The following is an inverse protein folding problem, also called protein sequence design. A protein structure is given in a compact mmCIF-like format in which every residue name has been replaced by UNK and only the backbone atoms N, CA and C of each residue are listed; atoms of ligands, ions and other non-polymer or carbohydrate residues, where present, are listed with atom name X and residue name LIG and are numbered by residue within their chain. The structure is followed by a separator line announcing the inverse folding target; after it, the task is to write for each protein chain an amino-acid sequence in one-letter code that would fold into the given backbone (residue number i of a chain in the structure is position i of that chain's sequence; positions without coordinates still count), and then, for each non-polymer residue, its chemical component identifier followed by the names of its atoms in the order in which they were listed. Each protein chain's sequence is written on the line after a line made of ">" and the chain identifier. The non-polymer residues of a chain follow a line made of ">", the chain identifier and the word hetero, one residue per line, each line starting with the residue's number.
data_IF_081282679670
#
_entry.id   IF_081282679670
#
_cell.length_a   1.000
_cell.length_b   1.000
_cell.length_c   1.000
_cell.angle_alpha   90.00
_cell.angle_beta   90.00
_cell.angle_gamma   90.00
#
_symmetry.space_group_name_H-M   'P 1'
#
loop_
_entity.id
_entity.type
_entity.pdbx_description
1 polymer ?
#
# COMPACT_ATOMS: atom_id res chain seq x y z
N UNK A 1 -11.02 -37.86 16.20
CA UNK A 1 -10.66 -38.09 15.07
C UNK A 1 -11.30 -37.15 14.24
N UNK A 2 -10.84 -35.54 13.96
CA UNK A 2 -11.91 -34.82 13.13
C UNK A 2 -11.03 -35.04 11.59
N UNK A 3 -11.68 -36.07 10.87
CA UNK A 3 -12.05 -36.26 9.77
C UNK A 3 -12.82 -35.13 8.92
N UNK A 4 -12.20 -34.06 8.97
CA UNK A 4 -12.07 -32.74 7.97
C UNK A 4 -11.77 -32.46 6.54
N UNK A 5 -12.43 -32.32 6.06
CA UNK A 5 -12.10 -31.56 4.43
C UNK A 5 -10.89 -30.82 4.34
N UNK A 6 -10.71 -29.96 5.05
CA UNK A 6 -9.66 -29.21 5.75
C UNK A 6 -7.95 -29.90 5.57
N UNK A 7 -8.20 -31.04 6.11
CA UNK A 7 -7.33 -32.24 6.36
C UNK A 7 -6.28 -32.24 5.19
N UNK A 8 -7.08 -32.79 4.29
CA UNK A 8 -6.55 -33.52 2.70
C UNK A 8 -6.20 -32.05 2.10
N UNK A 9 -6.41 -30.59 2.05
CA UNK A 9 -6.10 -29.72 1.73
C UNK A 9 -4.75 -29.66 1.90
N UNK A 10 -4.35 -29.49 3.60
CA UNK A 10 -2.93 -28.60 3.64
C UNK A 10 -2.39 -29.79 3.26
N UNK A 11 -2.40 -31.29 3.29
CA UNK A 11 -1.18 -32.03 2.74
C UNK A 11 -0.88 -32.33 1.41
N UNK A 12 -1.40 -31.32 0.35
CA UNK A 12 -1.28 -31.30 -0.84
C UNK A 12 -0.17 -30.51 -0.81
N UNK A 13 0.90 -30.93 -2.08
CA UNK A 13 2.39 -30.39 -2.20
C UNK A 13 2.48 -28.96 -3.01
N UNK A 14 0.95 -28.19 -3.11
CA UNK A 14 1.09 -27.36 -3.92
C UNK A 14 0.48 -25.90 -2.75
N UNK A 15 0.64 -25.98 -1.62
CA UNK A 15 0.19 -25.48 -0.05
C UNK A 15 1.43 -24.20 -0.52
N UNK A 16 1.46 -23.03 -0.69
CA UNK A 16 2.67 -22.30 -0.52
C UNK A 16 3.21 -21.30 0.85
N UNK A 17 2.03 -21.85 1.76
CA UNK A 17 1.77 -21.25 3.15
C UNK A 17 0.67 -21.47 3.33
N UNK A 18 0.55 -21.47 4.90
CA UNK A 18 -0.74 -21.86 5.61
C UNK A 18 -1.11 -20.50 7.00
N UNK A 19 -2.36 -20.28 6.86
CA UNK A 19 -2.71 -19.07 7.82
C UNK A 19 -3.32 -19.24 8.55
N UNK A 20 -3.54 -19.00 9.75
CA UNK A 20 -4.70 -19.50 11.13
C UNK A 20 -5.54 -17.86 11.42
N UNK A 21 -6.44 -17.67 10.62
CA UNK A 21 -7.01 -16.36 11.22
C UNK A 21 -7.76 -16.29 13.03
N UNK A 22 -7.39 -15.05 12.98
CA UNK A 22 -7.60 -14.92 15.04
C UNK A 22 -8.54 -13.68 14.87
N UNK A 23 -9.11 -13.13 15.81
CA UNK A 23 -9.44 -11.82 16.06
C UNK A 23 -8.79 -10.83 16.08
N UNK A 24 -8.98 -9.63 15.33
CA UNK A 24 -7.90 -8.64 15.85
C UNK A 24 -7.86 -8.24 16.85
N UNK A 25 -8.90 -8.21 17.92
CA UNK A 25 -8.78 -8.19 19.23
C UNK A 25 -8.84 -9.08 20.28
N UNK A 26 -8.05 -10.31 20.00
CA UNK A 26 -8.05 -11.35 20.32
C UNK A 26 -9.28 -11.87 21.08
N UNK A 27 -10.46 -12.20 20.76
CA UNK A 27 -11.27 -12.78 21.01
C UNK A 27 -10.86 -14.48 20.84
N UNK A 28 -11.63 -15.53 21.83
CA UNK A 28 -11.56 -16.83 21.40
C UNK A 28 -10.40 -17.82 21.86
N UNK A 29 -9.94 -18.64 21.16
CA UNK A 29 -9.82 -19.86 21.79
C UNK A 29 -8.36 -19.97 20.91
N UNK A 30 -6.96 -18.84 21.04
CA UNK A 30 -6.07 -18.65 20.28
C UNK A 30 -5.29 -19.53 20.40
N UNK A 31 -4.83 -20.13 21.44
CA UNK A 31 -3.91 -21.04 21.95
C UNK A 31 -3.83 -22.67 21.40
N UNK A 32 -5.50 -22.77 22.01
CA UNK A 32 -6.09 -24.18 21.03
C UNK A 32 -5.98 -24.26 20.12
N UNK A 33 -6.58 -23.15 19.24
CA UNK A 33 -6.78 -23.96 17.91
C UNK A 33 -6.08 -23.53 17.09
N UNK A 34 -4.46 -22.54 17.51
CA UNK A 34 -3.31 -22.61 17.18
C UNK A 34 -2.73 -24.34 17.33
N UNK A 35 -2.34 -24.62 18.68
CA UNK A 35 -2.00 -25.69 19.11
C UNK A 35 -2.52 -27.24 17.97
N UNK A 36 -4.29 -27.32 17.84
CA UNK A 36 -4.75 -27.76 16.41
C UNK A 36 -4.00 -27.56 15.02
N UNK A 37 -3.69 -26.71 14.71
CA UNK A 37 -3.38 -26.72 13.77
C UNK A 37 -1.82 -27.34 13.38
N UNK A 38 -1.00 -26.87 14.36
CA UNK A 38 0.49 -27.06 14.96
C UNK A 38 0.58 -28.71 14.94
N UNK A 39 -0.43 -29.66 15.59
CA UNK A 39 -0.80 -30.95 15.66
C UNK A 39 -1.09 -31.66 14.23
N UNK A 40 -2.03 -31.45 13.68
CA UNK A 40 -1.46 -31.76 12.42
C UNK A 40 -0.94 -31.31 11.20
N UNK A 41 0.12 -30.28 11.07
CA UNK A 41 1.24 -29.73 10.40
C UNK A 41 2.10 -30.53 10.95
N UNK A 42 2.46 -30.86 11.84
CA UNK A 42 3.73 -31.82 12.51
C UNK A 42 5.00 -30.82 13.45
N UNK A 43 5.76 -31.56 13.79
CA UNK A 43 6.72 -30.81 15.14
C UNK A 43 7.38 -29.72 14.19
N UNK A 44 7.55 -29.96 12.91
CA UNK A 44 8.78 -28.83 12.28
C UNK A 44 7.88 -27.27 12.09
N UNK A 45 6.73 -27.31 12.05
CA UNK A 45 6.37 -26.24 12.00
C UNK A 45 5.95 -25.33 13.23
N UNK A 46 6.28 -23.79 12.91
CA UNK A 46 6.09 -23.03 13.75
C UNK A 46 5.11 -22.18 13.39
N UNK A 47 4.05 -21.42 14.63
CA UNK A 47 3.00 -20.40 14.36
C UNK A 47 3.63 -19.40 14.45
N UNK A 48 3.74 -18.32 13.87
CA UNK A 48 4.35 -16.65 13.79
C UNK A 48 2.99 -15.71 14.07
N UNK A 49 3.28 -15.30 15.45
CA UNK A 49 1.92 -14.47 15.43
C UNK A 49 2.18 -12.96 15.57
N UNK A 50 1.54 -12.44 14.78
CA UNK A 50 1.78 -11.13 14.20
C UNK A 50 0.34 -10.40 14.06
N UNK A 51 -0.43 -10.06 15.94
CA UNK A 51 -1.91 -9.98 15.47
C UNK A 51 -1.95 -8.85 15.43
N UNK A 52 -1.62 -7.70 14.49
CA UNK A 52 -1.63 -6.67 14.78
C UNK A 52 -2.27 -6.30 12.82
N UNK A 53 -3.20 -4.45 13.09
CA UNK A 53 -4.16 -4.47 11.83
C UNK A 53 -3.93 -2.59 11.80
N UNK A 54 -2.87 -2.38 11.11
CA UNK A 54 -2.17 -0.84 11.75
C UNK A 54 -3.08 0.19 11.39
N UNK A 55 -3.80 0.04 10.28
CA UNK A 55 -4.94 0.90 9.34
C UNK A 55 -6.34 0.67 10.41
N UNK A 56 -6.67 0.16 11.23
CA UNK A 56 -7.31 -0.28 11.93
C UNK A 56 -7.00 0.48 13.31
N UNK A 57 -5.81 0.74 13.89
CA UNK A 57 -5.23 1.47 14.83
C UNK A 57 -4.89 0.15 15.95
N UNK A 58 -5.00 -1.22 16.01
CA UNK A 58 -5.13 -2.42 16.26
C UNK A 58 -3.48 -2.84 16.44
N UNK A 59 -2.38 -2.31 17.21
CA UNK A 59 -0.89 -2.79 17.35
C UNK A 59 -0.93 -3.18 18.22
N UNK A 60 0.34 -4.38 18.57
CA UNK A 60 1.30 -4.73 19.39
C UNK A 60 2.62 -3.93 19.60
N UNK A 61 2.84 -3.56 20.81
CA UNK A 61 4.41 -3.17 21.29
C UNK A 61 4.11 -3.81 22.84
N UNK A 62 5.59 -3.71 23.27
CA UNK A 62 5.96 -4.36 24.13
C UNK A 62 5.44 -5.87 24.62
N UNK A 63 4.93 -6.52 23.62
CA UNK A 63 4.01 -7.82 23.83
C UNK A 63 2.61 -7.18 24.60
N UNK A 64 2.28 -6.17 24.03
CA UNK A 64 0.77 -5.81 24.71
C UNK A 64 -0.06 -5.01 23.31
N UNK A 65 -1.36 -6.06 23.20
CA UNK A 65 -2.27 -5.14 22.42
C UNK A 65 -2.77 -4.24 22.70
N UNK A 66 -2.81 -2.72 21.90
CA UNK A 66 -3.42 -1.82 21.98
C UNK A 66 -4.49 -1.53 20.71
N UNK A 67 -5.53 -0.96 21.17
CA UNK A 67 -6.36 -0.92 20.09
C UNK A 67 -6.81 0.82 20.51
N UNK A 68 -6.68 1.88 19.30
CA UNK A 68 -6.95 3.39 19.70
C UNK A 68 -5.84 3.59 20.31
N UNK A 69 -4.70 3.14 21.01
CA UNK A 69 -3.83 3.42 21.79
C UNK A 69 -3.99 2.96 23.54
N UNK A 70 -4.93 2.67 23.20
CA UNK A 70 -5.45 2.00 24.74
C UNK A 70 -5.35 0.34 24.65
N UNK A 71 -5.07 0.26 25.98
CA UNK A 71 -4.69 -1.16 26.06
C UNK A 71 -5.62 -2.18 26.20
N UNK A 72 -5.53 -3.31 25.33
CA UNK A 72 -7.21 -4.04 24.94
C UNK A 72 -7.89 -3.99 26.39
N UNK A 73 -7.45 -4.76 27.49
CA UNK A 73 -8.38 -4.86 28.95
C UNK A 73 -8.72 -3.46 29.46
N UNK A 74 -8.76 -2.51 29.01
CA UNK A 74 -9.38 -1.40 28.95
C UNK A 74 -10.40 -0.90 28.24
N UNK A 75 -10.53 -1.85 27.35
CA UNK A 75 -11.57 -1.23 25.92
C UNK A 75 -13.03 -2.24 26.40
N UNK A 76 -14.13 -1.67 25.32
CA UNK A 76 -15.11 -2.82 25.88
C UNK A 76 -15.01 -4.06 25.28
N UNK A 77 -14.14 -4.45 24.53
CA UNK A 77 -13.75 -5.81 24.33
C UNK A 77 -13.43 -6.84 25.87
N UNK A 78 -13.07 -6.31 27.03
CA UNK A 78 -13.05 -6.66 28.10
C UNK A 78 -14.23 -7.16 28.89
N UNK A 79 -15.44 -6.83 28.43
CA UNK A 79 -16.61 -6.84 28.62
C UNK A 79 -17.56 -7.27 27.55
N UNK A 80 -17.04 -7.77 26.71
CA UNK A 80 -17.74 -8.63 25.51
C UNK A 80 -18.52 -9.53 26.10
N UNK A 81 -19.49 -10.15 25.95
CA UNK A 81 -20.66 -11.06 27.01
C UNK A 81 -20.21 -12.35 26.30
N UNK A 82 -19.57 -12.99 25.23
CA UNK A 82 -19.38 -13.90 24.90
C UNK A 82 -18.08 -14.64 25.07
N UNK A 83 -17.07 -13.68 24.79
CA UNK A 83 -15.55 -13.59 24.74
C UNK A 83 -14.85 -12.76 25.49
N UNK A 84 -15.05 -12.18 26.87
CA UNK A 84 -14.31 -11.06 27.18
C UNK A 84 -12.59 -11.11 27.34
N UNK A 85 -12.29 -10.60 26.67
CA UNK A 85 -10.54 -9.92 27.33
C UNK A 85 -9.90 -9.55 27.87
N UNK A 86 -9.67 -10.03 29.06
CA UNK A 86 -9.05 -9.17 30.65
C UNK A 86 -7.82 -9.06 30.31
N UNK A 87 -7.34 -9.50 29.69
CA UNK A 87 -5.40 -9.17 29.50
C UNK A 87 -5.05 -8.59 27.83
N UNK A 88 -3.75 -7.92 28.31
CA UNK A 88 -3.34 -6.81 26.88
C UNK A 88 -2.28 -7.88 26.22
N UNK A 89 -1.56 -8.86 27.14
CA UNK A 89 -0.49 -9.90 27.07
C UNK A 89 -0.84 -10.43 26.09
N UNK A 90 -0.24 -10.26 24.88
CA UNK A 90 -0.36 -11.13 23.75
C UNK A 90 0.11 -12.47 24.78
N UNK A 91 1.67 -13.25 24.55
CA UNK A 91 1.82 -14.07 25.02
C UNK A 91 0.88 -14.80 26.01
N UNK A 92 0.64 -14.71 26.85
CA UNK A 92 0.14 -14.94 27.91
C UNK A 92 -1.37 -15.27 27.82
N UNK A 93 -1.79 -14.66 26.96
CA UNK A 93 -3.39 -15.05 26.03
C UNK A 93 -3.11 -16.23 25.22
N UNK A 94 -2.15 -16.48 24.48
CA UNK A 94 -1.86 -17.60 23.90
C UNK A 94 -1.28 -19.05 25.02
N UNK A 95 -0.40 -18.57 26.03
CA UNK A 95 0.21 -19.38 26.94
C UNK A 95 -1.08 -19.92 28.01
N UNK A 96 -1.67 -19.27 28.04
CA UNK A 96 -3.19 -19.65 28.75
C UNK A 96 -3.66 -21.14 28.56
N UNK A 97 -3.81 -21.32 27.00
CA UNK A 97 -4.51 -21.72 26.35
C UNK A 97 -3.73 -23.06 25.66
N UNK A 98 -2.90 -22.93 25.41
CA UNK A 98 -1.28 -23.32 24.50
C UNK A 98 -0.66 -24.70 25.42
N UNK A 99 -0.87 -25.92 24.74
CA UNK A 99 0.30 -26.40 25.52
C UNK A 99 1.86 -26.56 24.96
N UNK A 100 1.69 -25.64 23.92
CA UNK A 100 3.34 -25.13 23.75
C UNK A 100 3.62 -23.91 23.97
N UNK A 101 5.13 -24.31 23.82
CA UNK A 101 6.09 -22.93 24.60
C UNK A 101 5.83 -21.80 23.65
N UNK A 102 5.62 -20.96 24.59
CA UNK A 102 5.49 -19.22 23.93
C UNK A 102 6.71 -18.90 23.76
N UNK A 103 7.08 -17.92 22.99
CA UNK A 103 7.67 -16.61 22.72
C UNK A 103 7.64 -15.03 22.72
N UNK A 104 8.30 -14.32 22.74
CA UNK A 104 7.90 -12.81 22.69
C UNK A 104 8.94 -12.10 21.66
N UNK A 105 9.08 -11.86 20.73
CA UNK A 105 10.00 -10.86 19.64
C UNK A 105 9.44 -9.50 20.32
N UNK A 106 9.99 -8.62 20.70
CA UNK A 106 9.89 -7.26 21.23
C UNK A 106 10.23 -6.17 20.21
N UNK A 107 9.84 -4.88 19.54
CA UNK A 107 10.13 -4.08 18.97
C UNK A 107 11.60 -3.64 19.12
N UNK A 108 12.16 -3.81 20.05
CA UNK A 108 13.78 -3.51 19.64
C UNK A 108 14.23 -4.45 19.12
N UNK A 109 13.92 -5.86 19.00
CA UNK A 109 14.64 -6.87 18.15
C UNK A 109 14.32 -6.47 16.47
N UNK A 110 13.01 -5.95 16.30
CA UNK A 110 12.76 -5.25 14.87
C UNK A 110 13.87 -4.70 14.57
N UNK A 111 14.23 -3.77 15.33
CA UNK A 111 14.89 -2.90 14.81
C UNK A 111 16.18 -2.55 14.15
N UNK A 112 16.63 -4.22 14.83
CA UNK A 112 17.52 -4.85 13.92
C UNK A 112 17.93 -5.51 12.33
N UNK A 113 16.37 -5.48 12.07
CA UNK A 113 16.61 -5.81 10.66
C UNK A 113 16.56 -7.59 10.46
N UNK A 114 15.67 -7.80 9.33
CA UNK A 114 15.34 -9.03 8.68
C UNK A 114 16.34 -10.00 8.72
N UNK A 115 17.18 -9.91 8.73
CA UNK A 115 18.50 -11.19 9.39
C UNK A 115 18.88 -11.45 10.67
N UNK A 116 18.74 -10.20 11.64
CA UNK A 116 18.78 -10.55 13.02
C UNK A 116 17.38 -11.14 13.37
N UNK A 117 16.01 -10.79 13.15
CA UNK A 117 14.64 -11.26 13.23
C UNK A 117 14.54 -12.59 12.73
N UNK A 118 15.21 -12.82 11.39
CA UNK A 118 15.04 -14.40 11.41
C UNK A 118 15.91 -15.32 12.15
N UNK A 119 17.21 -14.80 12.52
CA UNK A 119 18.34 -15.67 13.68
C UNK A 119 17.17 -15.58 14.70
N UNK A 120 16.60 -14.78 15.47
CA UNK A 120 15.75 -14.79 16.69
C UNK A 120 14.81 -15.64 16.31
N UNK A 121 14.04 -15.75 15.36
CA UNK A 121 13.30 -16.74 15.63
C UNK A 121 13.50 -18.24 15.31
N UNK A 122 15.15 -18.52 14.81
CA UNK A 122 15.35 -19.57 14.68
C UNK A 122 16.15 -20.30 16.35
N UNK A 123 16.49 -19.36 17.00
CA UNK A 123 16.73 -18.99 18.49
C UNK A 123 15.78 -19.48 19.42
N UNK A 124 14.34 -19.13 19.26
CA UNK A 124 13.11 -19.41 19.53
C UNK A 124 12.74 -20.45 19.38
N UNK A 125 13.36 -21.03 18.51
CA UNK A 125 12.43 -22.92 18.21
C UNK A 125 13.35 -23.48 18.75
N UNK A 126 15.13 -23.23 18.37
CA UNK A 126 15.62 -23.97 19.34
C UNK A 126 15.84 -24.47 21.17
N UNK A 127 15.11 -23.15 21.12
CA UNK A 127 14.75 -23.07 22.69
C UNK A 127 13.73 -23.91 22.75
N UNK A 128 12.86 -24.55 22.35
CA UNK A 128 11.32 -25.39 22.33
C UNK A 128 10.10 -24.42 21.93
N UNK A 129 10.38 -23.38 21.47
CA UNK A 129 9.12 -22.48 21.04
C UNK A 129 8.45 -23.06 19.87
N UNK A 130 7.35 -23.41 19.79
CA UNK A 130 6.43 -23.31 18.76
C UNK A 130 5.34 -22.17 18.23
N UNK A 131 5.13 -21.54 19.61
CA UNK A 131 4.55 -20.14 19.23
C UNK A 131 5.75 -18.89 19.39
N UNK A 132 5.03 -18.32 18.37
CA UNK A 132 6.41 -16.42 18.35
C UNK A 132 5.67 -15.96 18.40
N UNK A 133 5.46 -14.65 19.24
CA UNK A 133 4.50 -13.51 19.08
C UNK A 133 5.46 -12.74 18.85
N UNK A 134 5.16 -11.29 17.91
CA UNK A 134 5.85 -10.75 17.44
C UNK A 134 4.99 -9.11 17.74
N UNK A 135 6.14 -8.03 18.32
CA UNK A 135 5.77 -7.15 18.04
C UNK A 135 5.44 -6.60 16.90
N UNK A 136 4.79 -5.63 16.19
CA UNK A 136 4.49 -4.62 15.23
C UNK A 136 3.66 -3.75 15.57
N UNK A 137 3.60 -2.22 14.77
CA UNK A 137 2.83 -1.26 14.84
C UNK A 137 2.54 -0.81 13.66
N UNK A 138 3.35 -0.52 12.44
CA UNK A 138 3.01 -0.54 11.05
C UNK A 138 3.04 -1.07 9.92
N UNK A 139 2.59 -1.08 8.90
CA UNK A 139 2.64 -1.73 7.90
C UNK A 139 4.16 -2.31 7.79
N UNK A 140 5.31 -1.12 7.42
CA UNK A 140 6.74 -1.86 7.41
C UNK A 140 7.43 -2.36 8.73
N UNK A 141 7.22 -2.80 9.65
CA UNK A 141 6.65 -3.76 10.38
C UNK A 141 6.29 -4.93 10.16
N UNK A 142 5.17 -5.44 9.59
CA UNK A 142 4.84 -7.12 8.94
C UNK A 142 5.13 -6.82 7.73
N UNK A 143 5.98 -6.39 7.16
CA UNK A 143 7.17 -6.07 5.52
C UNK A 143 7.94 -6.98 6.42
N UNK A 144 8.29 -6.13 7.05
CA UNK A 144 9.43 -6.41 7.78
C UNK A 144 10.14 -8.40 8.12
N UNK A 145 8.83 -8.23 9.53
CA UNK A 145 8.25 -9.45 9.68
C UNK A 145 8.18 -10.42 8.82
N UNK A 146 7.48 -10.41 7.26
CA UNK A 146 7.32 -11.06 6.67
C UNK A 146 8.94 -11.19 5.75
N UNK A 147 9.73 -10.69 5.69
CA UNK A 147 10.95 -11.10 5.15
C UNK A 147 12.20 -11.67 5.59
N UNK A 148 12.16 -11.46 7.36
CA UNK A 148 12.30 -12.61 8.70
C UNK A 148 11.78 -13.91 7.81
N UNK A 149 10.58 -13.87 8.21
CA UNK A 149 9.89 -15.50 8.10
C UNK A 149 10.36 -15.84 6.94
N UNK A 150 10.47 -15.00 5.57
CA UNK A 150 10.98 -15.76 4.47
C UNK A 150 12.56 -16.24 4.74
N UNK A 151 13.36 -15.34 5.03
CA UNK A 151 14.73 -15.61 5.12
C UNK A 151 15.03 -16.81 6.27
N UNK A 152 14.49 -17.01 7.26
CA UNK A 152 14.70 -17.77 8.16
C UNK A 152 14.75 -19.17 7.36
N UNK A 153 13.47 -19.51 6.38
CA UNK A 153 13.08 -20.37 6.28
C UNK A 153 12.21 -21.53 6.91
N UNK A 154 12.12 -21.15 8.12
CA UNK A 154 11.31 -21.99 9.14
C UNK A 154 10.41 -22.71 8.30
N UNK A 155 9.36 -23.88 8.41
CA UNK A 155 8.14 -23.75 7.94
C UNK A 155 7.38 -23.34 9.25
N UNK A 156 6.11 -22.24 8.45
CA UNK A 156 5.49 -21.54 9.64
C UNK A 156 3.71 -21.18 9.17
N UNK A 157 3.38 -21.01 10.38
CA UNK A 157 1.96 -21.05 10.36
C UNK A 157 1.62 -19.30 10.58
N UNK A 158 1.01 -18.48 10.00
CA UNK A 158 0.67 -17.19 9.98
C UNK A 158 -0.67 -17.10 10.84
N UNK A 159 -0.07 -16.24 11.70
CA UNK A 159 -1.34 -16.45 12.84
C UNK A 159 -1.57 -14.65 12.97
N UNK A 160 -2.93 -14.43 12.05
CA UNK A 160 -3.22 -13.15 12.20
C UNK A 160 -4.63 -12.60 11.59
N UNK A 161 -4.88 -11.46 11.69
CA UNK A 161 -6.53 -10.47 11.56
C UNK A 161 -6.02 -10.55 9.78
N UNK A 162 -5.09 -11.37 8.70
CA UNK A 162 -5.32 -11.44 7.90
C UNK A 162 -4.52 -10.36 7.26
N UNK A 163 -3.92 -9.49 7.87
CA UNK A 163 -3.04 -8.36 7.04
C UNK A 163 -1.81 -8.96 6.76
N UNK A 164 -0.81 -9.92 7.91
CA UNK A 164 0.34 -10.06 7.77
C UNK A 164 0.01 -11.58 6.93
N UNK A 165 -1.05 -12.67 6.28
CA UNK A 165 -0.89 -13.10 5.74
C UNK A 165 -1.21 -12.77 4.56
N UNK A 166 -1.98 -11.32 4.18
CA UNK A 166 -1.50 -11.08 2.66
C UNK A 166 -0.58 -10.29 2.64
N UNK A 167 0.82 -9.86 3.36
CA UNK A 167 1.68 -9.01 3.18
C UNK A 167 2.68 -10.56 2.91
N UNK A 168 2.81 -11.35 3.40
CA UNK A 168 3.59 -12.97 3.12
C UNK A 168 3.46 -13.47 2.24
N UNK A 169 1.45 -13.37 1.48
CA UNK A 169 0.98 -13.96 0.24
C UNK A 169 1.80 -13.69 -0.68
N UNK A 170 1.76 -11.60 -1.00
CA UNK A 170 2.51 -10.63 -2.01
C UNK A 170 3.90 -11.35 -2.27
N UNK A 171 4.61 -11.43 -1.05
CA UNK A 171 5.75 -12.08 -1.29
C UNK A 171 6.28 -13.18 -1.79
N UNK A 172 5.79 -14.16 -0.95
CA UNK A 172 5.58 -15.40 -1.78
C UNK A 172 5.06 -16.15 -2.67
N UNK A 173 4.00 -15.27 -3.51
CA UNK A 173 3.18 -15.79 -4.34
C UNK A 173 3.88 -14.88 -5.42
N UNK A 174 4.77 -14.96 -6.18
CA UNK A 174 5.52 -14.47 -7.23
C UNK A 174 4.56 -14.95 -8.10
N UNK A 175 4.13 -14.02 -9.21
CA UNK A 175 3.38 -14.11 -10.91
C UNK A 175 4.21 -14.97 -11.44
N UNK A 176 3.79 -16.39 -12.06
CA UNK A 176 5.04 -16.80 -13.29
C UNK A 176 5.39 -16.19 -14.53
N UNK A 177 5.36 -14.72 -14.65
CA UNK A 177 5.38 -13.74 -15.13
C UNK A 177 6.46 -12.65 -14.52
N UNK A 178 7.67 -13.04 -14.66
CA UNK A 178 8.65 -11.53 -14.26
C UNK A 178 7.91 -10.49 -15.05
N UNK A 179 7.08 -10.20 -13.97
CA UNK A 179 6.92 -8.49 -14.51
C UNK A 179 8.09 -7.86 -14.06
N UNK A 180 8.27 -7.01 -15.42
CA UNK A 180 9.38 -6.49 -14.82
C UNK A 180 8.24 -4.98 -14.02
N UNK A 181 9.67 -4.57 -13.22
CA UNK A 181 8.93 -3.59 -12.07
C UNK A 181 8.34 -2.63 -12.21
N UNK A 182 6.76 -3.22 -11.76
CA UNK A 182 5.72 -2.25 -12.21
C UNK A 182 6.29 -0.91 -11.93
N UNK A 183 5.92 0.86 -12.57
CA UNK A 183 5.85 1.72 -11.86
C UNK A 183 4.51 2.43 -11.65
N UNK A 184 4.66 3.59 -10.80
CA UNK A 184 3.37 4.36 -10.76
C UNK A 184 3.64 5.73 -11.07
N UNK A 185 2.56 6.39 -12.32
CA UNK A 185 2.88 7.87 -12.54
C UNK A 185 1.73 8.25 -11.74
N UNK A 186 1.83 9.44 -10.85
CA UNK A 186 1.07 10.27 -10.14
C UNK A 186 0.93 11.39 -10.66
N UNK A 187 0.04 11.73 -11.56
CA UNK A 187 -0.40 13.50 -12.02
C UNK A 187 -1.20 14.40 -11.41
N UNK A 188 -0.74 15.26 -10.93
CA UNK A 188 -1.24 16.57 -10.18
C UNK A 188 -1.19 17.80 -10.63
N UNK A 189 -2.80 18.36 -11.42
CA UNK A 189 -2.88 19.34 -11.64
C UNK A 189 -3.74 20.10 -10.72
N UNK A 190 -3.74 19.64 -9.45
CA UNK A 190 -5.03 20.40 -8.69
C UNK A 190 -4.11 22.06 -7.81
N UNK A 191 -4.70 22.80 -8.17
CA UNK A 191 -3.75 23.86 -6.90
C UNK A 191 -4.80 24.25 -5.79
N UNK A 192 -5.59 23.23 -5.03
CA UNK A 192 -5.97 23.04 -4.02
C UNK A 192 -4.99 22.91 -2.54
N UNK A 193 -5.59 23.69 -1.80
CA UNK A 193 -4.27 23.68 -0.19
C UNK A 193 -4.42 22.44 0.31
N UNK A 194 -5.34 21.37 -0.04
CA UNK A 194 -5.98 20.23 0.54
C UNK A 194 -4.56 19.60 -0.50
N UNK A 195 -4.52 19.33 -1.18
CA UNK A 195 -3.76 18.75 -2.22
C UNK A 195 -2.32 19.08 -2.04
N UNK A 196 -2.01 20.10 -1.93
CA UNK A 196 -0.40 20.71 -1.87
C UNK A 196 -0.06 19.79 -0.31
N UNK A 197 -0.90 19.62 0.73
CA UNK A 197 -0.46 19.02 2.01
C UNK A 197 -0.49 17.87 1.90
N UNK A 198 -1.22 16.93 1.25
CA UNK A 198 -1.29 15.75 0.65
C UNK A 198 -0.11 14.89 -0.26
N UNK A 199 0.38 15.85 -1.04
CA UNK A 199 1.76 16.06 -2.00
C UNK A 199 2.99 16.27 -0.86
N UNK A 200 3.15 16.53 0.09
CA UNK A 200 4.32 17.06 0.94
C UNK A 200 3.85 15.56 1.80
N UNK A 201 2.74 15.20 1.92
CA UNK A 201 2.81 14.19 3.34
C UNK A 201 3.24 12.98 2.16
N UNK A 202 2.83 12.89 0.89
CA UNK A 202 3.60 11.21 0.24
C UNK A 202 4.95 11.51 0.33
N UNK A 203 5.51 13.01 -0.14
CA UNK A 203 6.93 12.90 -0.25
C UNK A 203 8.04 12.81 0.61
N UNK A 204 6.96 13.22 1.89
CA UNK A 204 7.59 12.19 3.40
C UNK A 204 7.53 11.31 3.79
N UNK A 205 6.87 10.62 3.53
CA UNK A 205 5.98 9.14 3.76
C UNK A 205 7.40 7.95 2.90
N UNK A 206 7.33 8.44 0.99
CA UNK A 206 7.82 7.33 0.67
C UNK A 206 8.65 8.07 -0.17
N UNK A 207 10.33 7.45 -0.92
CA UNK A 207 10.58 7.74 -2.08
C UNK A 207 10.12 7.98 -3.79
N UNK A 208 9.94 9.59 -3.54
CA UNK A 208 9.37 9.97 -5.12
C UNK A 208 10.28 10.54 -6.05
N UNK A 209 9.91 10.26 -7.03
CA UNK A 209 11.32 11.44 -8.39
C UNK A 209 9.56 12.32 -8.61
N UNK A 210 9.93 13.48 -8.05
CA UNK A 210 8.90 14.61 -8.50
C UNK A 210 9.49 15.74 -9.06
N UNK A 211 8.56 15.93 -10.86
CA UNK A 211 8.69 16.66 -11.41
C UNK A 211 7.57 17.87 -11.92
N UNK A 212 8.02 19.11 -11.45
CA UNK A 212 7.52 20.04 -11.27
C UNK A 212 7.40 20.29 -13.32
N UNK A 213 5.78 20.63 -13.51
CA UNK A 213 4.75 21.63 -14.70
C UNK A 213 5.04 23.21 -14.35
N UNK A 214 6.27 23.84 -15.05
CA UNK A 214 6.27 25.18 -15.38
C UNK A 214 4.60 25.79 -15.92
N UNK A 215 3.73 25.86 -15.28
CA UNK A 215 2.54 26.47 -15.67
C UNK A 215 2.72 27.63 -17.01
N UNK A 216 3.59 28.44 -16.44
CA UNK A 216 3.68 29.70 -17.68
C UNK A 216 3.91 29.28 -18.83
N UNK A 217 4.80 28.89 -18.75
CA UNK A 217 5.22 27.98 -19.97
C UNK A 217 4.78 27.16 -21.30
N UNK A 218 3.53 26.47 -20.22
CA UNK A 218 2.62 26.34 -21.10
C UNK A 218 1.81 27.18 -22.15
N UNK A 219 1.73 28.45 -21.59
CA UNK A 219 0.94 29.83 -21.57
C UNK A 219 1.46 30.42 -22.51
N UNK A 220 2.81 30.30 -22.58
CA UNK A 220 3.67 31.21 -23.60
C UNK A 220 3.92 31.22 -24.95
N UNK A 221 2.89 30.40 -25.23
CA UNK A 221 2.85 29.81 -26.86
C UNK A 221 3.27 28.24 -27.07
N UNK A 222 3.54 28.22 -28.63
CA UNK A 222 3.15 26.74 -28.91
C UNK A 222 4.78 25.90 -29.02
N UNK A 223 5.39 26.58 -28.85
CA UNK A 223 7.21 26.09 -28.72
C UNK A 223 7.81 26.20 -27.26
N UNK A 224 7.16 27.11 -26.56
CA UNK A 224 7.29 26.77 -24.78
C UNK A 224 6.97 25.61 -24.34
N UNK A 225 5.88 25.93 -24.85
CA UNK A 225 4.96 24.74 -24.08
C UNK A 225 5.16 23.18 -24.57
N UNK A 226 5.62 22.85 -25.89
CA UNK A 226 6.42 21.70 -26.40
C UNK A 226 7.44 21.50 -25.48
N UNK A 227 8.66 22.60 -25.42
CA UNK A 227 10.05 22.23 -25.04
C UNK A 227 9.58 22.00 -23.18
N UNK A 228 8.50 22.68 -22.73
CA UNK A 228 8.08 21.95 -21.40
C UNK A 228 7.46 20.69 -21.03
N UNK A 229 6.93 20.37 -22.25
CA UNK A 229 6.33 18.99 -22.57
C UNK A 229 7.12 18.01 -22.11
N UNK A 230 8.40 18.33 -23.72
CA UNK A 230 9.66 17.46 -23.88
C UNK A 230 10.33 17.52 -22.31
N UNK A 231 11.14 18.58 -21.62
CA UNK A 231 11.84 18.19 -20.86
C UNK A 231 11.06 17.49 -19.71
N UNK A 232 9.72 17.99 -19.28
CA UNK A 232 9.19 16.84 -17.91
C UNK A 232 9.08 15.62 -18.33
N UNK A 233 8.59 15.20 -19.98
CA UNK A 233 8.87 14.01 -20.25
C UNK A 233 10.50 13.20 -20.12
N UNK A 234 11.11 13.71 -20.22
CA UNK A 234 12.63 13.16 -20.69
C UNK A 234 13.25 13.20 -19.26
N UNK A 235 12.91 13.88 -18.04
CA UNK A 235 12.85 14.40 -16.64
C UNK A 235 12.23 12.96 -16.22
N UNK A 236 11.37 12.51 -16.43
CA UNK A 236 10.55 11.59 -15.83
C UNK A 236 11.21 10.08 -16.22
N UNK A 237 11.48 10.14 -17.41
CA UNK A 237 12.39 8.90 -18.10
C UNK A 237 13.54 8.69 -17.57
N UNK A 238 14.10 9.52 -17.33
CA UNK A 238 15.98 9.68 -16.98
C UNK A 238 15.89 8.97 -15.67
N UNK A 239 14.99 9.34 -14.87
CA UNK A 239 15.25 8.52 -13.01
C UNK A 239 14.22 7.30 -12.84
N UNK A 240 13.05 7.19 -14.36
CA UNK A 240 12.23 6.12 -14.08
C UNK A 240 12.85 4.46 -13.57
N UNK A 241 14.00 4.51 -13.70
CA UNK A 241 14.79 3.07 -13.33
C UNK A 241 14.99 2.97 -11.74
N UNK A 242 15.07 4.10 -11.18
CA UNK A 242 14.96 4.12 -9.72
C UNK A 242 14.62 4.34 -8.93
N UNK A 243 13.55 4.86 -9.43
CA UNK A 243 12.20 4.94 -8.58
C UNK A 243 10.54 4.54 -8.93
N UNK A 244 9.84 3.82 -7.92
CA UNK A 244 8.95 3.28 -8.29
C UNK A 244 7.68 4.19 -8.67
N UNK A 245 7.84 5.16 -7.81
CA UNK A 245 6.94 6.47 -7.96
C UNK A 245 7.48 7.82 -8.46
N UNK A 246 7.26 8.30 -9.16
CA UNK A 246 7.18 9.17 -10.44
C UNK A 246 5.82 9.94 -10.15
N UNK A 247 6.30 11.53 -9.94
CA UNK A 247 4.90 12.37 -9.73
C UNK A 247 5.34 13.49 -10.61
N UNK A 248 4.29 14.04 -11.07
CA UNK A 248 4.28 15.15 -12.34
C UNK A 248 3.31 16.45 -11.73
N UNK A 249 3.76 17.58 -11.19
CA UNK A 249 2.72 18.34 -10.39
C UNK A 249 3.02 19.50 -10.80
N UNK A 250 1.55 20.33 -11.07
CA UNK A 250 2.01 21.72 -11.75
C UNK A 250 2.80 22.36 -10.06
N UNK A 251 3.40 23.63 -10.98
CA UNK A 251 4.12 24.30 -9.72
C UNK A 251 3.19 25.29 -9.32
N UNK A 252 1.75 25.69 -9.76
CA UNK A 252 0.48 26.55 -9.21
C UNK A 252 0.01 26.13 -7.70
N UNK A 253 0.43 24.31 -7.57
CA UNK A 253 0.52 24.16 -6.01
C UNK A 253 0.51 24.66 -4.97
N UNK A 254 2.20 25.77 -5.26
CA UNK A 254 2.49 26.73 -4.52
C UNK A 254 2.04 27.74 -4.46
N UNK A 255 1.44 28.67 -3.76
CA UNK A 255 0.80 29.87 -3.70
C UNK A 255 1.26 31.23 -4.68
N UNK A 256 2.13 30.89 -4.40
CA UNK A 256 3.62 31.91 -5.15
C UNK A 256 3.79 31.70 -6.30
N UNK A 257 3.55 30.87 -6.72
CA UNK A 257 3.45 29.95 -9.28
C UNK A 257 2.21 30.40 -9.35
N UNK A 258 1.05 30.78 -8.66
CA UNK A 258 -0.16 31.08 -8.93
C UNK A 258 0.04 32.03 -10.37
N UNK A 259 -0.54 31.47 -11.67
CA UNK A 259 -0.73 32.24 -12.49
C UNK A 259 -1.89 33.53 -13.10
N UNK A 260 -2.21 34.36 -12.72
CA UNK A 260 -3.57 35.39 -13.14
C UNK A 260 -4.03 34.90 -14.66
N UNK A 261 -4.87 33.85 -14.99
CA UNK A 261 -4.96 34.13 -16.40
C UNK A 261 -5.56 35.03 -17.45
N UNK A 262 -6.21 36.08 -16.36
CA UNK A 262 -6.50 37.36 -17.56
C UNK A 262 -5.44 38.02 -18.89
N UNK A 263 -4.68 37.71 -18.43
CA UNK A 263 -3.20 38.62 -19.38
C UNK A 263 -3.37 37.71 -20.49
N UNK A 264 -3.58 36.35 -20.30
CA UNK A 264 -3.34 35.28 -21.38
C UNK A 264 -4.67 35.15 -22.07
N UNK A 265 -5.77 35.14 -21.71
CA UNK A 265 -7.03 35.10 -22.28
C UNK A 265 -7.67 36.60 -23.11
N UNK A 266 -6.90 37.88 -22.65
CA UNK A 266 -7.25 38.87 -23.29
C UNK A 266 -5.58 38.91 -24.39
N UNK A 267 -4.61 38.28 -24.38
CA UNK A 267 -3.51 38.28 -25.16
C UNK A 267 -3.87 37.55 -26.44
N UNK A 268 -4.75 36.03 -26.55
CA UNK A 268 -4.92 35.16 -27.15
C UNK A 268 -6.10 34.99 -27.73
N UNK A 269 -7.29 36.05 -26.90
CA UNK A 269 -8.46 36.01 -27.45
C UNK A 269 -8.93 34.72 -27.59
N UNK A 270 -8.96 34.82 -25.52
CA UNK A 270 -9.45 33.10 -25.44
C UNK A 270 -10.54 33.17 -24.39
N UNK A 271 -11.01 31.97 -23.71
CA UNK A 271 -11.60 31.72 -22.82
C UNK A 271 -11.04 31.08 -21.58
N UNK A 272 -11.72 31.48 -20.93
CA UNK A 272 -10.81 30.88 -19.43
C UNK A 272 -10.96 29.10 -19.78
N UNK A 273 -12.29 28.54 -20.07
CA UNK A 273 -12.23 26.73 -20.30
C UNK A 273 -11.18 26.62 -21.27
N UNK A 274 -10.84 27.64 -22.33
CA UNK A 274 -9.20 27.29 -23.58
C UNK A 274 -8.38 27.11 -22.85
N UNK A 275 -7.88 28.22 -21.60
CA UNK A 275 -6.70 27.93 -21.15
C UNK A 275 -6.51 26.79 -19.82
N UNK A 276 -7.77 26.83 -19.29
CA UNK A 276 -7.50 25.89 -18.74
C UNK A 276 -7.63 23.98 -19.37
N UNK A 277 -7.99 24.34 -20.61
CA UNK A 277 -7.44 23.38 -21.35
C UNK A 277 -6.38 23.10 -22.04
N UNK A 278 -5.19 23.77 -22.22
CA UNK A 278 -4.37 24.33 -22.67
C UNK A 278 -3.56 23.43 -21.64
N UNK A 279 -3.78 24.08 -20.17
CA UNK A 279 -2.53 23.20 -19.13
C UNK A 279 -3.03 21.41 -19.15
N UNK A 280 -4.32 21.27 -19.20
CA UNK A 280 -5.05 20.12 -18.86
C UNK A 280 -4.12 19.43 -19.67
N UNK A 281 -4.53 19.32 -21.12
CA UNK A 281 -3.81 18.65 -22.40
C UNK A 281 -2.36 18.87 -22.67
N UNK A 282 -1.75 19.51 -21.88
CA UNK A 282 -0.01 19.65 -21.86
C UNK A 282 0.21 18.60 -20.75
N UNK A 283 -0.66 18.33 -19.44
CA UNK A 283 -0.42 17.18 -18.99
C UNK A 283 -0.76 15.84 -19.14
N UNK A 284 -2.05 15.76 -20.03
CA UNK A 284 -2.16 14.27 -20.81
C UNK A 284 -1.34 14.37 -21.92
N UNK A 285 -0.43 15.11 -22.29
CA UNK A 285 0.26 14.99 -23.63
C UNK A 285 1.78 14.16 -23.07
N UNK A 286 1.95 14.99 -22.01
CA UNK A 286 3.18 14.32 -21.09
C UNK A 286 3.18 13.11 -20.42
N UNK A 287 2.17 12.72 -20.16
CA UNK A 287 1.25 11.27 -19.70
C UNK A 287 1.39 10.11 -20.72
N UNK A 288 0.43 10.70 -21.78
CA UNK A 288 1.10 10.02 -22.92
C UNK A 288 2.33 9.72 -23.19
N UNK A 289 3.17 10.12 -23.67
CA UNK A 289 4.32 10.27 -23.83
C UNK A 289 5.16 9.35 -23.03
N UNK A 290 4.83 9.61 -21.28
CA UNK A 290 5.71 8.74 -20.14
C UNK A 290 5.33 7.57 -20.60
N UNK A 291 4.13 7.05 -20.91
CA UNK A 291 3.47 5.65 -21.25
C UNK A 291 3.59 4.74 -22.28
N UNK A 292 4.08 5.97 -23.23
CA UNK A 292 4.44 5.21 -24.81
C UNK A 292 6.26 5.20 -24.69
N UNK A 293 6.67 5.52 -24.31
CA UNK A 293 7.96 5.46 -24.42
C UNK A 293 8.93 4.36 -22.81
N UNK A 294 8.00 4.63 -21.83
CA UNK A 294 8.62 3.27 -20.74
C UNK A 294 7.40 2.39 -20.19
N UNK A 295 7.18 1.56 -20.89
CA UNK A 295 6.40 0.20 -20.66
C UNK A 295 6.01 -0.31 -18.74
N UNK A 296 6.85 0.08 -18.01
CA UNK A 296 7.05 -0.38 -17.30
C UNK A 296 6.00 0.32 -16.28
N UNK A 297 6.02 1.27 -16.89
CA UNK A 297 4.35 2.02 -15.92
C UNK A 297 2.73 1.56 -16.26
N UNK A 298 2.65 0.84 -15.13
CA UNK A 298 1.31 0.19 -15.16
C UNK A 298 0.35 0.71 -13.99
N UNK A 299 0.64 1.79 -13.47
CA UNK A 299 -0.26 2.31 -12.65
C UNK A 299 -0.09 3.99 -12.49
N UNK A 300 -1.33 4.70 -12.33
CA UNK A 300 -2.04 5.73 -12.89
C UNK A 300 -2.34 6.53 -11.97
N UNK A 301 -2.18 7.28 -11.29
CA UNK A 301 -2.80 8.13 -9.95
C UNK A 301 -2.73 9.58 -10.98
N UNK A 302 -4.17 9.90 -10.47
CA UNK A 302 -4.90 11.13 -11.15
C UNK A 302 -5.46 12.31 -9.92
N UNK A 303 -5.09 13.32 -9.79
CA UNK A 303 -5.87 14.79 -9.03
C UNK A 303 -6.04 15.76 -9.53
N UNK A 304 -7.74 15.91 -9.94
CA UNK A 304 -8.63 16.50 -10.79
C UNK A 304 -8.81 15.41 -11.35
N UNK A 305 -10.79 16.32 -11.42
CA UNK A 305 -11.60 15.95 -12.72
C UNK A 305 -11.19 15.96 -14.23
N UNK A 306 -10.47 17.23 -14.17
CA UNK A 306 -10.34 17.69 -15.79
C UNK A 306 -8.78 17.16 -16.27
N UNK A 307 -8.18 16.86 -15.59
CA UNK A 307 -6.69 16.16 -15.31
C UNK A 307 -7.51 14.80 -16.18
N UNK A 308 -7.85 14.21 -15.42
CA UNK A 308 -8.12 12.39 -15.50
C UNK A 308 -9.14 12.57 -16.84
N UNK A 309 -9.98 13.70 -17.58
CA UNK A 309 -10.85 13.41 -18.66
C UNK A 309 -9.97 13.58 -19.43
N UNK A 310 -9.39 14.90 -19.26
CA UNK A 310 -8.13 15.06 -20.69
C UNK A 310 -7.12 13.99 -20.84
N UNK A 311 -6.31 13.53 -20.19
CA UNK A 311 -5.44 11.79 -20.11
C UNK A 311 -6.59 10.98 -20.51
N UNK A 312 -7.88 10.45 -20.16
CA UNK A 312 -9.03 9.35 -20.80
C UNK A 312 -8.59 10.12 -21.99
N UNK A 313 -9.18 11.01 -22.76
CA UNK A 313 -9.37 11.83 -24.08
C UNK A 313 -7.85 11.06 -24.88
N UNK A 314 -6.82 11.54 -24.54
CA UNK A 314 -5.48 11.49 -24.89
C UNK A 314 -5.00 9.99 -24.88
N UNK A 315 -5.74 9.41 -24.51
CA UNK A 315 -4.91 7.82 -24.52
C UNK A 315 -6.49 7.00 -25.07
N UNK A 316 -7.62 7.99 -25.39
CA UNK A 316 -8.65 7.15 -26.42
C UNK A 316 -9.09 6.01 -26.22
N UNK A 317 -9.29 5.77 -24.38
CA UNK A 317 -9.94 4.97 -23.84
C UNK A 317 -11.41 4.65 -24.06
N UNK A 318 -12.01 3.77 -24.06
CA UNK A 318 -13.50 3.91 -24.19
C UNK A 318 -14.29 4.22 -22.75
N UNK A 319 -13.53 3.94 -21.60
CA UNK A 319 -13.95 4.30 -20.01
C UNK A 319 -12.84 3.81 -19.35
N UNK A 320 -13.31 4.28 -18.01
CA UNK A 320 -13.16 3.18 -16.52
C UNK A 320 -13.83 2.18 -16.43
N UNK A 321 -12.92 1.06 -16.34
CA UNK A 321 -13.82 -0.37 -15.49
C UNK A 321 -13.35 0.10 -14.19
N UNK A 322 -14.57 0.47 -13.51
CA UNK A 322 -14.62 0.57 -12.12
C UNK A 322 -14.47 -0.40 -11.06
N UNK A 323 -13.53 -0.80 -10.04
CA UNK A 323 -13.57 -1.88 -9.52
C UNK A 323 -13.53 -2.23 -7.92
N UNK A 324 -12.81 -0.73 -7.37
CA UNK A 324 -13.14 -0.66 -5.82
C UNK A 324 -12.82 0.89 -5.78
N UNK A 325 -13.36 1.56 -4.40
CA UNK A 325 -13.36 2.74 -3.78
C UNK A 325 -11.96 2.67 -2.93
N UNK A 326 -11.29 3.57 -3.17
CA UNK A 326 -9.78 3.70 -2.50
C UNK A 326 -10.25 3.71 -0.76
N UNK A 327 -11.32 5.04 -1.32
CA UNK A 327 -11.38 6.20 -0.20
C UNK A 327 -12.38 7.33 -0.74
N UNK A 328 -13.84 7.54 0.30
CA UNK A 328 -14.77 8.61 -0.29
C UNK A 328 -13.74 9.13 -1.53
N UNK A 329 -14.74 9.29 -2.68
CA UNK A 329 -14.18 10.36 -4.03
C UNK A 329 -13.20 9.73 -4.74
N UNK A 330 -12.25 8.36 -4.24
CA UNK A 330 -11.42 7.75 -4.72
C UNK A 330 -11.57 6.48 -5.23
N UNK A 331 -11.85 6.43 -6.51
CA UNK A 331 -12.15 5.48 -7.26
C UNK A 331 -10.50 4.48 -8.00
N UNK A 332 -10.53 3.69 -7.81
CA UNK A 332 -9.75 2.47 -8.46
C UNK A 332 -10.37 2.05 -9.22
N UNK A 333 -10.03 1.12 -11.01
CA UNK A 333 -10.31 0.81 -11.99
C UNK A 333 -9.34 1.02 -12.64
N UNK A 334 -9.25 0.43 -14.39
CA UNK A 334 -8.74 -0.02 -15.10
C UNK A 334 -8.68 0.74 -16.67
N UNK A 335 -8.48 0.93 -17.24
CA UNK A 335 -8.54 1.49 -18.12
C UNK A 335 -8.98 0.67 -19.23
N UNK A 336 -10.22 0.91 -19.83
CA UNK A 336 -11.07 -0.07 -21.34
C UNK A 336 -11.13 0.01 -22.39
N UNK A 337 -10.03 -0.90 -22.99
CA UNK A 337 -9.98 -0.56 -24.48
C UNK A 337 -8.98 0.45 -24.62
N UNK A 338 -8.49 0.59 -25.79
CA UNK A 338 -7.52 2.20 -26.72
C UNK A 338 -6.10 1.67 -26.32
N UNK A 339 -5.08 2.15 -26.29
CA UNK A 339 -4.08 1.84 -26.15
C UNK A 339 -3.13 1.29 -24.66
N UNK A 340 -3.77 1.88 -24.16
CA UNK A 340 -3.69 1.39 -22.54
C UNK A 340 -4.47 0.60 -21.96
N UNK A 341 -5.24 -0.82 -22.70
CA UNK A 341 -5.99 -1.52 -21.69
C UNK A 341 -5.42 -2.27 -20.85
N UNK A 342 -6.64 -1.69 -19.71
CA UNK A 342 -5.47 -3.15 -18.37
C UNK A 342 -4.60 -2.21 -17.63
N UNK A 343 -4.25 -0.84 -17.81
CA UNK A 343 -3.61 0.41 -16.99
C UNK A 343 -4.25 0.21 -15.79
N UNK A 344 -4.12 0.44 -14.62
CA UNK A 344 -4.25 0.34 -13.12
C UNK A 344 -4.74 1.95 -13.31
N UNK A 345 -5.72 2.69 -12.58
CA UNK A 345 -5.51 4.03 -12.24
C UNK A 345 -6.52 4.19 -11.19
N UNK A 346 -6.04 5.28 -10.41
CA UNK A 346 -7.09 6.21 -9.58
C UNK A 346 -7.25 7.12 -9.49
N UNK A 347 -8.19 7.89 -9.61
CA UNK A 347 -8.72 8.59 -9.65
C UNK A 347 -9.31 9.58 -8.50
N UNK A 348 -9.26 10.50 -8.40
CA UNK A 348 -9.35 11.46 -7.05
C UNK A 348 -9.80 12.56 -7.33
N UNK A 349 -10.68 13.39 -6.39
CA UNK A 349 -10.74 14.53 -6.35
C UNK A 349 -10.09 15.87 -5.95
N UNK A 350 -9.33 17.23 -6.30
CA UNK A 350 -8.43 17.78 -5.23
C UNK A 350 -8.48 17.96 -4.62
N UNK A 351 -10.00 18.35 -3.97
CA UNK A 351 -9.82 19.26 -2.75
C UNK A 351 -10.70 17.83 -1.60
N UNK A 352 -10.62 16.81 -1.63
CA UNK A 352 -10.86 15.25 -0.74
C UNK A 352 -9.99 14.83 -0.53
N UNK A 353 -10.41 14.16 0.66
CA UNK A 353 -9.58 13.62 1.24
C UNK A 353 -8.50 13.85 2.59
N UNK A 354 -8.22 13.36 3.68
CA UNK A 354 -7.52 13.46 4.59
C UNK A 354 -5.63 13.88 4.55
N UNK A 355 -4.93 14.76 4.85
CA UNK A 355 -3.80 14.84 4.59
C UNK A 355 -3.01 13.54 3.88
N UNK A 356 -3.27 12.39 4.70
CA UNK A 356 -2.79 10.89 3.99
C UNK A 356 -3.63 10.35 2.58
N UNK A 357 -4.32 11.12 2.00
CA UNK A 357 -5.25 10.61 1.22
C UNK A 357 -4.20 9.95 -0.14
N UNK A 358 -3.63 10.52 -0.95
CA UNK A 358 -2.65 10.54 -1.91
C UNK A 358 -2.08 9.47 -1.47
N UNK A 359 -0.86 9.45 -0.38
CA UNK A 359 -0.04 8.20 0.01
C UNK A 359 -0.80 6.96 0.01
N UNK A 360 -2.10 6.94 0.86
CA UNK A 360 -2.84 5.62 0.56
C UNK A 360 -3.34 5.58 -0.82
N UNK A 361 -3.63 6.11 -1.78
CA UNK A 361 -3.74 6.21 -2.89
C UNK A 361 -2.86 5.03 -4.00
N UNK A 362 -1.62 5.59 -3.89
CA UNK A 362 -0.40 5.09 -4.45
C UNK A 362 0.04 4.13 -3.28
N UNK A 363 -0.12 4.09 -2.04
CA UNK A 363 -0.10 2.44 -1.71
C UNK A 363 -0.62 1.20 -2.06
N UNK A 364 -2.04 2.10 -2.24
CA UNK A 364 -3.20 1.11 -2.95
C UNK A 364 -2.53 0.22 -4.19
N UNK A 365 -2.30 0.82 -5.11
CA UNK A 365 -1.89 0.70 -6.41
C UNK A 365 -0.51 -0.08 -6.49
N UNK A 366 0.44 0.22 -5.07
CA UNK A 366 1.53 -0.59 -5.38
C UNK A 366 0.30 -1.79 -4.80
N UNK A 367 -0.06 -2.19 -4.02
CA UNK A 367 -0.89 -3.61 -3.58
C UNK A 367 -1.58 -4.03 -4.90
N UNK A 368 -1.99 -3.55 -5.96
CA UNK A 368 -2.67 -4.11 -7.23
C UNK A 368 -1.54 -4.83 -8.13
N UNK A 369 -0.65 -3.53 -7.78
CA UNK A 369 0.92 -4.04 -9.09
C UNK A 369 1.59 -5.05 -8.40
N UNK A 370 1.19 -5.30 -6.90
CA UNK A 370 2.35 -6.02 -6.61
C UNK A 370 3.92 -5.82 -6.06
N UNK A 371 3.82 -4.27 -6.00
CA UNK A 371 5.27 -3.44 -5.74
C UNK A 371 5.18 -3.38 -5.01
#
# INVERSE_FOLDING_TARGET
>A
MLSSPFYFRIKNDKCHFIHYFVDSTLRGNLGSETDAMLDVLGEDYVAIVAPCFPSSKRIAIGGYMLVNGIPLHKTDIAIDPKTPVTKSEIAVLFEEQSKYKVSLICMKDLMHGKHYLADKMKECVNAGSRIIVLDCVTQEDLDLIADAVITSRLKTVAVDPGVFTATLSRKLIVPAEKQEKSRILAVVGSVNPNTKTQMEELWLSQRTHNVFVHTKELLEGDSRRENEIERVTEEILSESSRNIVSTVVGDGIYPENRIDFIPYMEKYNCSMDEVTERINSAFAEITYRIFQKETSFKGLYTSGGDITVAVCRKFKTAGLLLKDEVLPLAAYGQFLKGEFDGIHIITKGGSQGESDAINRCITYLKEKLYI
#
